data_IF_809663643979
#
_entry.id   IF_809663643979
#
_cell.length_a   1.000
_cell.length_b   1.000
_cell.length_c   1.000
_cell.angle_alpha   90.00
_cell.angle_beta   90.00
_cell.angle_gamma   90.00
#
_symmetry.space_group_name_H-M   'P 1'
#
loop_
_entity.id
_entity.type
_entity.pdbx_description
1 polymer ?
#
# COMPACT_ATOMS: atom_id res chain seq x y z
N UNK A 1 17.47 6.51 13.25
CA UNK A 1 16.55 5.86 12.64
C UNK A 1 15.69 4.93 13.09
N UNK A 2 14.32 5.59 13.40
CA UNK A 2 13.63 5.34 14.09
C UNK A 2 12.53 4.27 13.14
N UNK A 3 12.91 3.02 13.36
CA UNK A 3 11.96 1.83 12.57
C UNK A 3 10.79 1.92 13.03
N UNK A 4 9.94 3.19 13.42
CA UNK A 4 7.99 3.07 13.16
C UNK A 4 7.93 2.48 11.97
N UNK A 5 7.37 1.34 12.29
CA UNK A 5 6.36 0.67 11.59
C UNK A 5 4.72 1.62 11.94
N UNK A 6 4.76 2.78 10.79
CA UNK A 6 3.94 3.75 11.16
C UNK A 6 2.89 2.72 10.80
N UNK A 7 1.74 2.70 12.08
CA UNK A 7 0.56 2.34 11.09
C UNK A 7 0.30 3.19 10.01
N UNK A 8 -0.90 2.29 9.51
CA UNK A 8 -0.86 3.12 8.15
C UNK A 8 -2.56 3.63 8.62
N UNK A 9 -3.06 4.56 8.28
CA UNK A 9 -4.52 5.46 8.30
C UNK A 9 -5.50 4.32 7.93
N UNK A 10 -6.53 4.53 8.34
CA UNK A 10 -7.97 3.66 8.01
C UNK A 10 -7.78 3.95 6.09
N UNK A 11 -7.57 5.47 5.60
CA UNK A 11 -7.62 5.31 4.26
C UNK A 11 -6.24 4.87 3.64
N UNK A 12 -4.69 4.72 3.92
CA UNK A 12 -4.27 4.18 3.71
C UNK A 12 -4.69 2.58 3.40
N UNK A 13 -4.56 1.85 4.22
CA UNK A 13 -5.50 0.85 4.77
C UNK A 13 -5.51 0.16 3.55
N UNK A 14 -7.31 1.02 3.30
CA UNK A 14 -8.30 0.69 2.36
C UNK A 14 -7.62 0.74 0.55
N UNK A 15 -6.47 1.89 0.72
CA UNK A 15 -6.23 2.30 -0.10
C UNK A 15 -5.26 0.81 -0.77
N UNK A 16 -4.45 0.66 0.06
CA UNK A 16 -3.46 -0.82 -0.01
C UNK A 16 -4.26 -1.95 -0.20
N UNK A 17 -5.59 -2.08 0.14
CA UNK A 17 -6.55 -3.14 -0.28
C UNK A 17 -7.07 -3.10 -1.27
N UNK A 18 -7.76 -2.17 -1.91
CA UNK A 18 -7.93 -1.74 -3.44
C UNK A 18 -6.68 -1.96 -4.35
N UNK A 19 -5.36 -1.92 -3.94
CA UNK A 19 -4.66 -2.65 -4.99
C UNK A 19 -4.34 -3.45 -5.01
N UNK A 20 -4.71 -4.25 -3.82
CA UNK A 20 -4.43 -5.95 -3.80
C UNK A 20 -5.41 -6.52 -4.48
N UNK A 21 -6.78 -5.96 -4.70
CA UNK A 21 -7.89 -6.45 -5.52
C UNK A 21 -7.38 -6.05 -7.13
N UNK A 22 -6.47 -5.41 -7.52
CA UNK A 22 -5.78 -4.72 -8.63
C UNK A 22 -6.62 -4.13 -9.87
N UNK A 23 -8.02 -3.45 -9.17
CA UNK A 23 -9.23 -2.63 -9.40
C UNK A 23 -8.42 -1.06 -9.03
N UNK A 24 -9.32 -0.50 -9.89
CA UNK A 24 -9.87 1.33 -9.19
C UNK A 24 -7.96 1.89 -9.00
N UNK A 25 -6.99 1.32 -9.53
CA UNK A 25 -5.21 1.83 -9.46
C UNK A 25 -5.28 3.35 -9.67
N UNK A 26 -5.82 3.88 -10.62
CA UNK A 26 -6.45 5.27 -11.16
C UNK A 26 -6.79 5.88 -9.73
N UNK A 27 -8.01 5.17 -9.23
CA UNK A 27 -8.36 6.13 -8.00
C UNK A 27 -7.85 6.55 -6.93
N UNK A 28 -6.58 5.62 -7.01
CA UNK A 28 -6.34 5.85 -5.24
C UNK A 28 -5.35 6.95 -5.41
N UNK A 29 -5.87 8.10 -3.96
CA UNK A 29 -4.19 9.24 -4.18
C UNK A 29 -3.41 8.80 -4.37
N UNK A 30 -2.48 9.86 -5.21
CA UNK A 30 -1.25 9.86 -5.79
C UNK A 30 -0.32 9.82 -3.94
N UNK A 31 -0.94 10.50 -2.83
CA UNK A 31 -0.44 10.71 -1.42
C UNK A 31 0.03 9.68 -0.75
N UNK A 32 -1.44 8.38 -1.49
CA UNK A 32 -1.28 7.30 -0.47
C UNK A 32 -0.09 6.26 -0.77
N UNK A 33 -0.37 6.23 -2.53
CA UNK A 33 0.99 5.62 -3.33
C UNK A 33 2.29 5.08 -3.01
N UNK A 34 2.43 6.90 -3.25
CA UNK A 34 3.62 7.12 -2.37
C UNK A 34 4.00 6.67 -1.29
N UNK A 35 3.27 7.04 -0.57
CA UNK A 35 3.37 6.32 1.01
C UNK A 35 3.33 5.01 1.21
N UNK A 36 2.73 4.49 0.75
CA UNK A 36 2.66 3.00 0.79
C UNK A 36 4.11 2.37 -0.18
N UNK A 37 4.63 2.98 -0.87
CA UNK A 37 5.81 2.64 -1.65
C UNK A 37 7.20 3.09 -0.60
N UNK A 38 7.02 3.93 -0.33
CA UNK A 38 7.88 4.52 0.88
C UNK A 38 7.91 3.48 2.18
N UNK A 39 6.87 3.02 2.38
CA UNK A 39 6.96 1.97 3.42
C UNK A 39 7.01 0.57 3.12
N UNK A 40 7.30 0.39 1.64
CA UNK A 40 7.77 -1.13 0.86
C UNK A 40 6.52 -2.02 1.59
N UNK A 41 5.25 -1.57 1.17
CA UNK A 41 3.96 -2.59 0.78
C UNK A 41 3.62 -2.86 -0.40
N UNK A 42 3.83 -1.90 -1.23
CA UNK A 42 3.84 -1.73 -2.62
C UNK A 42 5.51 -1.54 -3.50
N UNK A 43 5.02 -1.89 -4.98
CA UNK A 43 5.81 -0.97 -6.09
C UNK A 43 5.92 -1.04 -7.21
N UNK A 44 5.80 -0.08 -7.91
CA UNK A 44 5.66 0.52 -9.02
C UNK A 44 6.02 -0.47 -10.28
N UNK A 45 5.48 -0.83 -10.81
CA UNK A 45 5.54 -1.76 -12.39
C UNK A 45 5.38 -1.90 -13.21
N UNK A 46 5.75 -1.06 -14.48
CA UNK A 46 4.89 -0.88 -15.75
C UNK A 46 3.81 0.10 -15.95
N UNK A 47 4.09 1.42 -14.42
CA UNK A 47 3.06 2.00 -14.03
C UNK A 47 2.13 1.72 -13.24
N UNK A 48 2.08 0.39 -12.86
CA UNK A 48 0.95 0.17 -12.25
C UNK A 48 1.41 -0.17 -10.79
N UNK A 49 0.79 -0.17 -9.53
CA UNK A 49 1.19 -0.27 -7.80
C UNK A 49 0.91 -1.90 -8.22
N UNK A 50 1.96 -2.24 -7.27
CA UNK A 50 1.99 -3.64 -7.19
C UNK A 50 2.04 -4.30 -5.58
N UNK A 51 1.44 -5.30 -4.96
CA UNK A 51 1.46 -5.67 -3.67
C UNK A 51 2.96 -6.42 -3.56
N UNK A 52 3.88 -5.78 -2.72
CA UNK A 52 4.72 -6.59 -2.07
C UNK A 52 4.53 -7.73 -1.52
N UNK A 53 5.84 -8.65 -0.54
CA UNK A 53 5.04 -9.68 0.41
C UNK A 53 4.84 -8.85 1.79
N UNK A 54 5.88 -7.68 1.65
CA UNK A 54 5.17 -7.05 3.08
C UNK A 54 3.22 -6.71 3.05
N UNK A 55 3.45 -6.05 1.92
CA UNK A 55 1.78 -5.65 2.05
C UNK A 55 0.78 -6.73 1.66
N UNK A 56 1.15 -7.52 0.83
CA UNK A 56 0.40 -9.23 1.55
C UNK A 56 0.26 -9.38 2.66
N UNK A 57 0.97 -9.38 3.97
CA UNK A 57 1.17 -9.67 5.28
C UNK A 57 0.41 -8.62 5.97
N UNK A 58 0.67 -7.34 5.51
CA UNK A 58 0.41 -6.13 6.35
C UNK A 58 -1.39 -6.60 6.09
N UNK A 59 -2.36 -6.71 4.65
CA UNK A 59 -3.30 -7.20 4.52
C UNK A 59 -4.04 -8.39 5.21
N UNK A 60 -3.43 -9.23 5.40
CA UNK A 60 -3.70 -10.55 6.13
C UNK A 60 -3.98 -10.24 7.46
N UNK A 61 -2.94 -9.54 8.05
CA UNK A 61 -3.10 -9.00 9.66
C UNK A 61 -4.27 -7.77 10.34
N UNK A 62 -4.89 -7.37 8.86
CA UNK A 62 -6.00 -5.90 9.01
C UNK A 62 -5.70 -4.75 9.65
N UNK A 63 -4.20 -4.89 10.32
CA UNK A 63 -3.62 -3.85 11.42
C UNK A 63 -2.77 -3.19 10.12
#
# INVERSE_FOLDING_TARGET
>A
MTDSTAALSADEFASLTEIGKGEAQGDIPQAHGERLVNLGYVIRRLGELELTSSGIRRLATGQ
#
